data_IF_362956389180
#
_entry.id   IF_362956389180
#
_cell.length_a   1.000
_cell.length_b   1.000
_cell.length_c   1.000
_cell.angle_alpha   90.00
_cell.angle_beta   90.00
_cell.angle_gamma   90.00
#
_symmetry.space_group_name_H-M   'P 1'
#
loop_
_entity.id
_entity.type
_entity.pdbx_description
1 polymer ?
#
# COMPACT_ATOMS: atom_id res chain seq x y z
N UNK A 1 -17.04 2.46 25.00
CA UNK A 1 -16.28 2.65 24.12
C UNK A 1 -15.88 3.84 23.14
N UNK A 2 -14.73 4.50 23.66
CA UNK A 2 -14.57 6.13 23.35
C UNK A 2 -14.88 5.95 22.00
N UNK A 3 -15.81 6.88 21.19
CA UNK A 3 -16.19 7.41 19.89
C UNK A 3 -15.15 8.18 19.29
N UNK A 4 -14.32 7.48 18.08
CA UNK A 4 -13.49 9.03 17.68
C UNK A 4 -14.11 9.36 16.84
N UNK A 5 -13.60 11.09 17.03
CA UNK A 5 -14.13 12.03 15.94
C UNK A 5 -13.12 12.56 14.84
N UNK A 6 -13.66 12.38 13.95
CA UNK A 6 -12.64 13.23 13.30
C UNK A 6 -12.36 14.79 13.15
N UNK A 7 -11.15 15.08 13.68
CA UNK A 7 -10.61 16.46 13.26
C UNK A 7 -10.57 16.96 12.05
N UNK A 8 -10.27 16.59 11.04
CA UNK A 8 -10.11 16.68 9.46
C UNK A 8 -10.92 15.96 9.18
N UNK A 9 -11.45 16.60 7.72
CA UNK A 9 -12.28 15.51 6.78
C UNK A 9 -11.41 14.70 5.77
N UNK A 10 -11.80 13.63 5.50
CA UNK A 10 -11.31 12.67 4.70
C UNK A 10 -11.38 12.55 3.27
N UNK A 11 -10.54 12.91 2.16
CA UNK A 11 -10.58 12.87 1.01
C UNK A 11 -10.18 12.16 0.18
N UNK A 12 -10.48 11.67 -0.87
CA UNK A 12 -9.54 10.85 -2.37
C UNK A 12 -8.25 11.87 -2.67
N UNK A 13 -7.62 11.21 -3.09
CA UNK A 13 -6.41 11.46 -3.78
C UNK A 13 -6.74 12.88 -4.85
N UNK A 14 -8.25 12.76 -5.72
CA UNK A 14 -8.66 13.59 -6.35
C UNK A 14 -9.43 14.87 -5.75
N UNK A 15 -9.45 15.16 -4.68
CA UNK A 15 -9.76 15.96 -3.43
C UNK A 15 -11.08 15.52 -3.15
N UNK A 16 -11.96 14.69 -3.09
CA UNK A 16 -13.59 14.17 -3.32
C UNK A 16 -13.22 13.58 -2.04
N UNK A 17 -14.32 14.93 -1.03
CA UNK A 17 -14.53 13.94 0.16
C UNK A 17 -15.15 12.86 0.54
N UNK A 18 -14.62 12.17 1.42
CA UNK A 18 -15.38 11.02 1.30
C UNK A 18 -15.93 10.76 2.65
N UNK A 19 -15.66 11.38 4.01
CA UNK A 19 -16.24 12.04 5.42
C UNK A 19 -15.64 13.65 5.86
N UNK A 20 -16.52 14.37 6.23
CA UNK A 20 -15.96 15.25 6.40
C UNK A 20 -15.58 15.28 8.01
N UNK A 21 -15.04 16.66 8.55
CA UNK A 21 -14.70 16.93 10.04
C UNK A 21 -16.02 16.79 10.44
N UNK A 22 -15.51 16.31 11.77
CA UNK A 22 -16.66 15.94 12.88
C UNK A 22 -17.18 14.53 13.11
N UNK A 23 -17.14 14.14 11.70
CA UNK A 23 -17.93 12.29 11.94
C UNK A 23 -17.39 11.82 12.89
N UNK A 24 -18.17 10.93 13.72
CA UNK A 24 -18.08 9.88 14.51
C UNK A 24 -17.35 8.82 13.63
N UNK A 25 -16.28 8.27 13.67
CA UNK A 25 -16.28 6.81 13.51
C UNK A 25 -16.99 5.68 14.19
N UNK A 26 -18.28 5.65 14.30
CA UNK A 26 -19.10 4.20 14.01
C UNK A 26 -19.13 3.43 13.44
N UNK A 27 -19.57 2.58 13.87
CA UNK A 27 -19.71 0.68 13.24
C UNK A 27 -20.48 1.25 11.78
N UNK A 28 -21.22 1.49 12.01
CA UNK A 28 -22.24 2.24 10.74
C UNK A 28 -21.66 2.97 9.98
N UNK A 29 -21.24 3.94 10.51
CA UNK A 29 -20.52 4.76 9.51
C UNK A 29 -19.10 4.29 8.61
N UNK A 30 -18.24 3.28 9.24
CA UNK A 30 -17.06 2.91 8.42
C UNK A 30 -17.85 1.05 7.69
N UNK A 31 -19.05 0.79 8.09
CA UNK A 31 -19.36 0.06 7.38
C UNK A 31 -20.10 0.74 6.00
N UNK A 32 -20.21 1.93 6.05
CA UNK A 32 -21.11 2.49 4.66
C UNK A 32 -19.84 2.93 3.72
N UNK A 33 -18.89 3.33 4.29
CA UNK A 33 -18.09 4.23 3.52
C UNK A 33 -17.05 2.71 2.67
N UNK A 34 -17.07 1.51 3.58
CA UNK A 34 -16.37 0.52 3.19
C UNK A 34 -17.73 0.14 1.69
N UNK A 35 -18.47 -0.23 2.34
CA UNK A 35 -19.41 -0.56 0.85
C UNK A 35 -20.04 0.16 -0.19
N UNK A 36 -19.90 1.65 -0.02
CA UNK A 36 -19.25 2.29 -0.86
C UNK A 36 -17.97 2.16 -1.79
N UNK A 37 -16.79 2.03 -0.95
CA UNK A 37 -15.45 1.65 -1.44
C UNK A 37 -15.65 0.30 -2.17
N UNK A 38 -16.60 -0.92 -2.30
CA UNK A 38 -16.25 -1.72 -2.99
C UNK A 38 -17.10 -1.81 -4.04
N UNK A 39 -18.07 -0.40 -4.22
CA UNK A 39 -18.71 -0.05 -5.90
C UNK A 39 -17.50 0.45 -6.83
N UNK A 40 -16.35 1.03 -6.51
CA UNK A 40 -15.54 1.31 -7.43
C UNK A 40 -14.23 0.32 -7.55
N UNK A 41 -15.12 -0.27 -8.86
CA UNK A 41 -13.90 -1.13 -9.64
C UNK A 41 -12.86 -0.01 -10.15
N UNK A 42 -12.04 -0.73 -9.65
CA UNK A 42 -10.45 -0.42 -9.56
C UNK A 42 -9.37 -1.48 -10.71
N UNK A 43 -8.83 -0.79 -11.29
CA UNK A 43 -8.21 -1.42 -12.24
C UNK A 43 -6.64 -2.13 -11.23
N UNK A 44 -6.88 -3.46 -11.68
CA UNK A 44 -5.23 -4.13 -10.68
C UNK A 44 -4.26 -4.41 -11.29
N UNK A 45 -3.02 -4.05 -11.06
CA UNK A 45 -1.61 -4.25 -11.68
C UNK A 45 -0.61 -4.88 -10.95
N UNK A 46 0.21 -5.89 -11.79
CA UNK A 46 1.33 -6.31 -11.10
C UNK A 46 2.04 -5.23 -10.09
N UNK A 47 1.95 -5.40 -8.81
CA UNK A 47 3.34 -4.29 -8.09
C UNK A 47 4.51 -4.45 -8.75
N UNK A 48 5.20 -5.62 -9.36
CA UNK A 48 6.32 -5.64 -9.90
C UNK A 48 6.09 -5.16 -11.55
N UNK A 49 5.32 -4.54 -12.00
CA UNK A 49 5.09 -4.01 -13.25
C UNK A 49 4.97 -2.23 -12.95
N UNK A 50 4.96 -1.92 -11.72
CA UNK A 50 4.40 -0.30 -11.44
C UNK A 50 5.36 0.49 -11.20
N UNK A 51 5.69 1.20 -12.36
CA UNK A 51 7.28 2.25 -12.08
C UNK A 51 8.56 1.48 -11.97
N UNK A 52 9.15 1.82 -10.80
CA UNK A 52 10.52 1.20 -10.62
C UNK A 52 10.53 0.29 -9.61
N UNK A 53 9.37 -0.21 -8.95
CA UNK A 53 9.00 -1.08 -7.88
C UNK A 53 10.17 -2.21 -7.75
N UNK A 54 10.01 -3.30 -9.14
CA UNK A 54 10.46 -4.23 -9.16
C UNK A 54 12.34 -4.33 -9.02
N UNK A 55 12.73 -3.04 -9.80
CA UNK A 55 14.42 -2.53 -9.35
C UNK A 55 14.52 -2.06 -8.04
N UNK A 56 13.49 -1.09 -7.63
CA UNK A 56 13.67 -0.73 -6.19
C UNK A 56 13.87 -2.11 -5.03
N UNK A 57 12.71 -2.43 -4.95
CA UNK A 57 12.78 -3.87 -4.03
C UNK A 57 13.88 -4.42 -4.14
N UNK A 58 14.52 -5.07 -5.08
CA UNK A 58 15.36 -5.87 -5.82
C UNK A 58 16.61 -5.64 -5.01
N UNK A 59 16.38 -4.00 -5.37
CA UNK A 59 17.43 -3.25 -4.27
C UNK A 59 17.66 -3.30 -3.08
N UNK A 60 16.77 -3.34 -2.29
CA UNK A 60 16.25 -3.44 -1.08
C UNK A 60 16.59 -4.72 -0.04
N UNK A 61 16.26 -5.74 -1.12
CA UNK A 61 16.24 -7.13 -0.65
C UNK A 61 17.72 -7.38 -0.86
N UNK A 62 18.63 -7.13 -1.45
CA UNK A 62 19.89 -7.39 -1.84
C UNK A 62 20.76 -6.83 -0.95
N UNK A 63 20.32 -5.45 0.23
CA UNK A 63 21.20 -5.15 0.64
C UNK A 63 21.33 -5.86 2.26
N UNK A 64 22.36 -5.35 3.11
CA UNK A 64 22.55 -5.22 4.36
C UNK A 64 21.50 -6.79 5.33
N UNK A 65 21.31 -6.61 6.48
CA UNK A 65 20.38 -7.71 6.83
C UNK A 65 19.39 -8.18 5.99
N UNK A 66 18.36 -7.72 5.21
CA UNK A 66 18.23 -8.52 4.30
C UNK A 66 18.61 -9.21 3.41
N UNK A 67 19.85 -9.30 2.61
CA UNK A 67 20.84 -9.92 1.90
C UNK A 67 20.83 -11.33 2.84
N UNK A 68 20.38 -11.42 4.41
CA UNK A 68 20.76 -12.16 5.16
C UNK A 68 19.26 -13.39 5.70
N UNK A 69 18.00 -12.09 5.71
CA UNK A 69 17.08 -12.90 5.49
C UNK A 69 16.74 -13.65 4.20
N UNK A 70 17.09 -13.27 3.05
CA UNK A 70 16.61 -13.53 1.67
C UNK A 70 17.96 -14.38 0.94
N UNK A 71 19.02 -14.82 1.65
CA UNK A 71 20.12 -14.65 1.70
C UNK A 71 20.29 -16.79 1.32
N UNK A 72 19.36 -17.09 0.90
CA UNK A 72 18.79 -18.39 -0.35
C UNK A 72 18.59 -18.15 -1.46
N UNK A 73 19.03 -18.31 -2.15
CA UNK A 73 18.74 -18.14 -3.83
C UNK A 73 17.42 -18.44 -3.61
N UNK A 74 16.83 -20.04 -3.55
CA UNK A 74 16.09 -20.37 -4.20
C UNK A 74 14.55 -19.92 -2.98
N UNK A 75 14.92 -19.14 -1.62
CA UNK A 75 13.88 -18.58 -0.92
C UNK A 75 13.80 -16.90 -1.94
N UNK A 76 14.58 -16.60 -2.10
CA UNK A 76 14.97 -15.06 -2.91
C UNK A 76 14.07 -15.30 -4.37
N UNK A 77 14.34 -16.45 -5.18
CA UNK A 77 13.30 -17.01 -5.98
C UNK A 77 11.58 -16.86 -5.89
N UNK A 78 11.50 -17.77 -4.54
CA UNK A 78 10.16 -17.63 -4.07
C UNK A 78 9.64 -16.56 -3.98
N UNK A 79 10.13 -16.04 -3.27
CA UNK A 79 9.90 -14.04 -3.17
C UNK A 79 9.60 -13.17 -4.41
N UNK A 80 10.42 -13.36 -5.54
CA UNK A 80 9.92 -12.48 -6.61
C UNK A 80 9.17 -13.36 -7.29
N UNK A 81 8.90 -14.23 -7.21
CA UNK A 81 7.46 -15.24 -7.95
C UNK A 81 5.96 -14.57 -7.44
N UNK A 82 6.29 -14.51 -6.35
CA UNK A 82 4.75 -13.76 -5.68
C UNK A 82 4.59 -12.95 -5.29
N UNK A 83 5.73 -11.99 -5.31
CA UNK A 83 5.27 -10.56 -5.64
C UNK A 83 4.79 -10.51 -7.02
N UNK A 84 5.45 -10.86 -7.91
CA UNK A 84 4.92 -11.28 -9.42
C UNK A 84 3.56 -11.84 -9.47
N UNK A 85 2.85 -12.07 -9.12
CA UNK A 85 1.56 -12.72 -9.06
C UNK A 85 0.48 -11.55 -8.01
N UNK A 86 1.13 -11.07 -7.28
CA UNK A 86 0.37 -9.97 -6.32
C UNK A 86 0.13 -8.79 -6.91
N UNK A 87 -1.53 -8.20 -7.22
CA UNK A 87 -2.11 -7.81 -8.07
C UNK A 87 -2.63 -6.51 -7.01
N UNK A 88 -2.37 -4.86 -6.66
CA UNK A 88 -3.04 -4.47 -6.64
C UNK A 88 -3.68 -3.16 -7.25
N UNK A 89 -5.07 -2.72 -6.38
CA UNK A 89 -5.64 -1.84 -7.09
C UNK A 89 -4.48 -0.44 -7.78
N UNK A 90 -5.16 0.48 -8.48
CA UNK A 90 -4.33 1.17 -8.84
C UNK A 90 -4.06 2.19 -7.99
N UNK A 91 -4.96 2.86 -7.33
CA UNK A 91 -4.66 3.97 -5.84
C UNK A 91 -3.79 3.47 -5.07
N UNK A 92 -3.62 2.37 -4.58
CA UNK A 92 -2.81 1.58 -3.60
C UNK A 92 -1.51 1.98 -4.22
N UNK A 93 -0.79 2.09 -5.92
CA UNK A 93 0.19 1.62 -6.45
C UNK A 93 0.36 2.90 -6.60
N UNK A 94 -0.42 4.18 -7.30
CA UNK A 94 -0.78 5.68 -7.03
C UNK A 94 0.36 6.06 -5.46
N UNK A 95 -0.47 5.24 -4.47
CA UNK A 95 0.09 5.75 -3.54
C UNK A 95 1.37 5.46 -2.75
N UNK A 96 2.06 4.54 -3.66
CA UNK A 96 3.06 4.54 -3.30
C UNK A 96 4.29 4.65 -3.86
N UNK A 97 4.07 5.45 -5.08
CA UNK A 97 4.22 6.54 -6.13
C UNK A 97 4.58 7.77 -5.23
N UNK A 98 3.38 8.07 -4.96
CA UNK A 98 3.38 9.90 -3.72
C UNK A 98 4.34 9.32 -2.77
N UNK A 99 3.90 8.33 -2.03
CA UNK A 99 5.09 8.28 -0.68
C UNK A 99 6.78 7.96 -1.39
N UNK A 100 6.85 7.71 -2.39
CA UNK A 100 8.63 7.83 -3.09
C UNK A 100 8.73 8.95 -3.65
N UNK A 101 8.13 9.93 -3.72
CA UNK A 101 8.70 11.38 -4.12
C UNK A 101 8.02 12.08 -2.95
N UNK A 102 7.40 11.91 -1.63
CA UNK A 102 7.32 13.10 -0.61
C UNK A 102 8.30 12.33 0.90
N UNK A 103 8.07 10.96 0.69
CA UNK A 103 8.54 10.18 2.06
C UNK A 103 8.84 8.75 1.58
N UNK A 104 10.31 9.12 1.18
CA UNK A 104 11.16 7.93 1.05
C UNK A 104 11.55 7.16 1.94
N UNK A 105 11.03 7.14 3.28
CA UNK A 105 11.30 6.30 4.22
C UNK A 105 9.87 5.33 4.47
N UNK A 106 8.88 5.70 4.27
CA UNK A 106 7.39 4.97 4.07
C UNK A 106 7.84 4.57 3.28
N UNK A 107 7.63 4.83 1.53
CA UNK A 107 8.50 3.80 0.44
C UNK A 107 8.89 2.38 0.82
N UNK A 108 10.23 2.88 1.37
CA UNK A 108 10.81 1.57 1.48
C UNK A 108 10.34 0.96 2.29
N UNK A 109 9.89 1.38 3.40
CA UNK A 109 9.12 0.50 4.53
C UNK A 109 7.86 -0.34 3.96
N UNK A 110 7.12 0.43 3.22
CA UNK A 110 6.03 -0.63 2.38
C UNK A 110 6.51 -1.79 1.36
N UNK A 111 7.51 -1.61 0.84
CA UNK A 111 8.14 -2.61 -0.40
C UNK A 111 8.72 -3.64 0.49
N UNK A 112 9.30 -3.47 1.84
CA UNK A 112 9.73 -4.52 2.58
C UNK A 112 8.99 -5.45 3.34
N UNK A 113 7.98 -4.49 3.85
CA UNK A 113 6.37 -5.09 4.63
C UNK A 113 5.82 -6.12 3.39
N UNK A 114 5.73 -5.82 2.16
CA UNK A 114 5.36 -6.67 0.60
C UNK A 114 6.65 -8.01 1.07
N UNK A 115 7.78 -7.40 0.74
CA UNK A 115 8.34 -8.41 0.64
C UNK A 115 8.70 -9.59 1.92
N UNK A 116 8.10 -9.00 3.28
CA UNK A 116 8.25 -10.07 4.22
C UNK A 116 6.87 -11.12 4.83
N UNK A 117 5.55 -10.77 3.80
CA UNK A 117 4.44 -10.79 4.27
C UNK A 117 3.99 -12.42 3.04
#
# INVERSE_FOLDING_TARGET
>A
MVALTLAYPVHTLDGKEILPSGTILSKAVLEEVAARGKEILSPTLPIMEFGTVRRDLLALTGRGVYRTIFGDEAEYLGLIRLLEMTRLPLPVLESIEYYKRHDPYTYNHILLVFALS
#
